data_IF_591419376830
#
_entry.id   IF_591419376830
#
_cell.length_a   1.000
_cell.length_b   1.000
_cell.length_c   1.000
_cell.angle_alpha   90.00
_cell.angle_beta   90.00
_cell.angle_gamma   90.00
#
_symmetry.space_group_name_H-M   'P 1'
#
loop_
_entity.id
_entity.type
_entity.pdbx_description
1 polymer ?
#
# COMPACT_ATOMS: atom_id res chain seq x y z
N UNK A 1 24.92 -35.91 -16.41
CA UNK A 1 25.26 -34.56 -15.98
C UNK A 1 23.97 -33.58 -16.33
N UNK A 2 22.63 -33.99 -15.33
CA UNK A 2 21.53 -33.12 -15.71
C UNK A 2 22.00 -31.87 -14.84
N UNK A 3 22.38 -30.56 -15.31
CA UNK A 3 22.56 -29.22 -14.81
C UNK A 3 21.19 -28.55 -15.13
N UNK A 4 20.17 -29.01 -14.32
CA UNK A 4 18.96 -28.33 -14.87
C UNK A 4 18.63 -27.20 -13.41
N UNK A 5 19.00 -26.11 -13.56
CA UNK A 5 17.92 -24.77 -12.89
C UNK A 5 17.67 -25.17 -11.62
N UNK A 6 18.74 -25.37 -10.71
CA UNK A 6 18.28 -25.12 -9.06
C UNK A 6 17.99 -23.76 -8.57
N UNK A 7 18.27 -22.92 -9.31
CA UNK A 7 18.26 -21.53 -9.24
C UNK A 7 16.71 -20.66 -8.67
N UNK A 8 15.61 -21.51 -9.50
CA UNK A 8 14.04 -21.28 -9.29
C UNK A 8 13.52 -21.39 -7.75
N UNK A 9 13.87 -23.02 -7.29
CA UNK A 9 12.70 -23.07 -5.99
C UNK A 9 13.62 -21.95 -4.90
N UNK A 10 13.88 -21.09 -4.52
CA UNK A 10 14.37 -20.57 -3.69
C UNK A 10 13.49 -19.36 -3.63
N UNK A 11 13.44 -18.66 -4.80
CA UNK A 11 12.45 -17.45 -5.12
C UNK A 11 11.58 -17.37 -5.38
N UNK A 12 10.58 -18.86 -5.57
CA UNK A 12 9.31 -18.81 -5.54
C UNK A 12 8.65 -19.18 -4.68
N UNK A 13 9.53 -20.48 -3.66
CA UNK A 13 9.37 -20.03 -1.63
C UNK A 13 9.38 -18.78 -1.09
N UNK A 14 10.22 -17.89 -1.70
CA UNK A 14 10.73 -16.36 -0.93
C UNK A 14 9.61 -15.61 -1.43
N UNK A 15 8.65 -15.67 -2.76
CA UNK A 15 7.63 -14.79 -3.31
C UNK A 15 6.06 -15.09 -2.49
N UNK A 16 6.64 -16.72 -2.22
CA UNK A 16 5.09 -17.33 -1.16
C UNK A 16 4.83 -16.40 0.03
N UNK A 17 6.13 -16.89 0.88
CA UNK A 17 6.20 -16.16 2.21
C UNK A 17 5.88 -14.84 1.95
N UNK A 18 6.57 -14.03 1.32
CA UNK A 18 6.17 -12.60 1.01
C UNK A 18 5.13 -12.15 1.08
N UNK A 19 3.84 -13.34 0.35
CA UNK A 19 2.57 -13.46 0.64
C UNK A 19 1.61 -13.46 1.71
N UNK A 20 2.76 -14.26 2.49
CA UNK A 20 1.81 -14.14 4.01
C UNK A 20 2.68 -13.30 5.23
N UNK A 21 3.56 -12.80 4.66
CA UNK A 21 4.34 -11.64 5.25
C UNK A 21 3.53 -10.56 5.23
N UNK A 22 3.02 -10.24 4.13
CA UNK A 22 2.59 -8.86 3.66
C UNK A 22 0.38 -8.95 4.47
N UNK A 23 0.16 -10.63 4.39
CA UNK A 23 -1.00 -10.21 5.18
C UNK A 23 -0.77 -10.76 6.43
N UNK A 24 0.03 -10.58 7.18
CA UNK A 24 0.56 -10.61 8.59
C UNK A 24 0.64 -8.77 9.12
N UNK A 25 1.38 -8.07 8.11
CA UNK A 25 1.81 -6.92 7.94
C UNK A 25 0.03 -6.07 7.62
N UNK A 26 -0.67 -6.58 7.15
CA UNK A 26 -1.88 -6.03 6.79
C UNK A 26 -2.79 -6.30 8.41
N UNK A 27 -2.96 -7.41 8.81
CA UNK A 27 -3.35 -7.80 10.19
C UNK A 27 -2.71 -6.94 11.18
N UNK A 28 -1.66 -6.89 11.61
CA UNK A 28 -1.04 -6.10 12.48
C UNK A 28 -1.64 -4.56 12.31
N UNK A 29 -1.48 -4.17 10.94
CA UNK A 29 -1.88 -2.46 10.30
C UNK A 29 -3.11 -2.32 10.74
N UNK A 30 -4.46 -3.59 10.24
CA UNK A 30 -5.69 -3.40 11.28
C UNK A 30 -5.74 -3.55 12.85
N UNK A 31 -4.70 -4.32 13.20
CA UNK A 31 -4.85 -3.91 14.85
C UNK A 31 -4.24 -2.99 15.92
N UNK A 32 -3.26 -1.85 14.79
CA UNK A 32 -3.03 -0.67 15.32
C UNK A 32 -3.70 0.57 15.23
N UNK A 33 -4.34 0.42 13.69
CA UNK A 33 -4.66 1.37 12.86
C UNK A 33 -6.32 1.18 12.63
N UNK A 34 -6.85 0.02 13.05
CA UNK A 34 -8.39 0.10 12.77
C UNK A 34 -8.83 0.03 11.30
N UNK A 35 -8.11 0.17 10.43
CA UNK A 35 -8.28 0.21 9.06
C UNK A 35 -7.22 -1.18 8.25
N UNK A 36 -7.68 -1.74 7.14
CA UNK A 36 -6.89 -2.96 6.71
C UNK A 36 -6.42 -2.30 5.84
N UNK A 37 -5.14 -1.75 5.66
CA UNK A 37 -4.22 -1.13 4.31
C UNK A 37 -4.68 -2.76 3.60
N UNK A 38 -4.23 -2.76 1.83
CA UNK A 38 -3.60 -3.60 1.22
C UNK A 38 -2.11 -3.60 1.29
N UNK A 39 -1.85 -4.67 1.33
CA UNK A 39 -0.16 -4.41 1.37
C UNK A 39 0.58 -5.48 0.04
N UNK A 40 0.91 -4.71 -0.65
CA UNK A 40 1.89 -4.94 -2.06
C UNK A 40 3.31 -4.86 -1.51
N UNK A 41 4.03 -5.81 -2.33
CA UNK A 41 5.47 -6.11 -2.35
C UNK A 41 6.04 -6.32 -3.57
N UNK A 42 7.25 -5.29 -3.42
CA UNK A 42 8.20 -5.65 -4.77
C UNK A 42 9.58 -6.69 -4.86
N UNK A 43 9.92 -7.62 -5.17
CA UNK A 43 10.89 -8.20 -5.03
C UNK A 43 11.45 -8.09 -6.38
N UNK A 44 12.90 -7.58 -6.68
CA UNK A 44 13.81 -7.44 -7.99
C UNK A 44 14.89 -8.57 -7.56
N UNK A 45 15.78 -9.40 -8.32
CA UNK A 45 16.48 -10.42 -8.25
C UNK A 45 16.77 -11.12 -6.91
N UNK A 46 15.73 -11.36 -6.40
CA UNK A 46 15.87 -12.06 -5.08
C UNK A 46 15.63 -10.93 -3.36
N UNK A 47 15.60 -9.52 -4.04
CA UNK A 47 15.50 -8.79 -2.78
C UNK A 47 14.16 -7.85 -2.77
N UNK A 48 13.78 -8.03 -1.63
CA UNK A 48 12.54 -7.28 -1.65
C UNK A 48 12.85 -5.65 -1.57
N UNK A 49 12.88 -4.94 -2.70
CA UNK A 49 13.00 -3.61 -3.08
C UNK A 49 12.31 -2.75 -2.49
N UNK A 50 10.50 -2.66 -2.23
CA UNK A 50 9.89 -2.10 -1.73
C UNK A 50 8.34 -2.46 -1.46
N UNK A 51 8.11 -2.41 -0.15
CA UNK A 51 6.52 -2.61 0.16
C UNK A 51 5.80 -1.43 0.22
N UNK A 52 4.40 -1.52 -0.26
CA UNK A 52 3.44 -0.62 -0.56
C UNK A 52 2.25 -1.03 0.29
N UNK A 53 2.35 -0.31 1.02
CA UNK A 53 1.05 -0.34 2.06
C UNK A 53 -0.03 0.72 1.84
N UNK A 54 -1.23 0.21 1.17
CA UNK A 54 -2.43 1.07 0.57
C UNK A 54 -3.57 1.49 1.30
N UNK A 55 -4.14 2.38 1.76
CA UNK A 55 -5.27 2.17 2.37
C UNK A 55 -6.01 2.92 1.77
N UNK A 56 -7.64 2.07 2.24
CA UNK A 56 -8.73 2.27 1.31
C UNK A 56 -8.99 3.48 1.45
N UNK A 57 -8.48 4.84 2.46
CA UNK A 57 -9.35 6.37 2.36
C UNK A 57 -8.30 6.84 3.00
N UNK A 58 -8.26 8.09 2.54
CA UNK A 58 -7.07 9.14 4.42
C UNK A 58 -7.68 8.84 5.53
N UNK A 59 -6.63 8.44 6.18
CA UNK A 59 -6.82 8.84 7.84
C UNK A 59 -6.53 9.69 8.42
N UNK A 60 -7.57 10.55 8.45
CA UNK A 60 -7.42 12.15 9.39
C UNK A 60 -7.18 11.78 11.00
N UNK A 61 -7.89 11.08 11.59
CA UNK A 61 -7.48 11.05 13.07
C UNK A 61 -6.16 10.68 13.13
N UNK A 62 -5.35 10.41 12.45
CA UNK A 62 -3.89 9.55 13.37
C UNK A 62 -2.98 10.40 12.08
N UNK A 63 -1.93 11.03 12.51
CA UNK A 63 -0.57 11.36 12.06
C UNK A 63 0.03 10.40 11.11
N UNK A 64 0.41 11.09 10.03
CA UNK A 64 0.90 10.63 9.13
C UNK A 64 2.29 9.68 9.37
N UNK A 65 3.15 10.38 10.59
CA UNK A 65 4.39 9.72 10.98
C UNK A 65 3.93 8.71 11.72
N UNK A 66 2.86 8.23 12.86
CA UNK A 66 2.53 7.51 13.32
C UNK A 66 2.35 6.11 12.31
N UNK A 67 1.93 6.32 11.37
CA UNK A 67 1.26 5.51 9.80
C UNK A 67 2.58 4.89 9.41
N UNK A 68 3.48 5.66 9.28
CA UNK A 68 4.72 5.42 8.56
C UNK A 68 5.57 4.96 9.35
N UNK A 69 5.53 4.96 10.72
CA UNK A 69 6.56 4.46 11.43
C UNK A 69 5.96 2.75 11.92
N UNK A 70 4.57 2.77 12.10
CA UNK A 70 3.73 1.92 12.23
C UNK A 70 3.89 0.40 10.73
N UNK A 71 4.02 1.16 9.62
CA UNK A 71 4.31 0.21 8.37
C UNK A 71 5.42 -0.35 8.77
N UNK A 72 6.77 0.87 9.21
CA UNK A 72 7.92 0.41 9.04
C UNK A 72 8.58 -0.59 9.63
N UNK A 73 7.68 -0.31 11.06
CA UNK A 73 8.23 -1.46 12.07
C UNK A 73 7.21 -2.64 11.51
N UNK A 74 5.60 -2.94 11.09
CA UNK A 74 5.43 -3.69 10.48
C UNK A 74 6.53 -5.07 9.05
N UNK A 75 6.37 -4.00 8.89
CA UNK A 75 7.66 -4.25 7.60
C UNK A 75 8.75 -5.35 8.06
N UNK A 76 9.68 -4.64 8.96
CA UNK A 76 10.77 -4.93 9.03
C UNK A 76 10.34 -6.62 10.34
N UNK A 77 9.42 -6.27 10.63
CA UNK A 77 9.15 -7.61 11.74
C UNK A 77 8.59 -8.92 10.86
N UNK A 78 7.81 -8.58 9.43
CA UNK A 78 7.39 -9.18 9.41
C UNK A 78 8.00 -10.27 8.02
N UNK A 79 8.82 -8.79 6.83
CA UNK A 79 9.75 -10.06 6.21
C UNK A 79 11.08 -10.14 6.43
N UNK A 80 11.29 -10.10 7.72
CA UNK A 80 12.71 -10.68 8.06
C UNK A 80 13.98 -9.55 7.19
N UNK A 81 13.79 -9.26 6.30
CA UNK A 81 14.72 -8.69 5.86
C UNK A 81 13.80 -6.69 5.20
N UNK A 82 15.69 -6.27 5.09
CA UNK A 82 15.06 -4.57 5.26
C UNK A 82 14.49 -4.37 3.47
N UNK A 83 13.14 -3.74 3.56
CA UNK A 83 12.99 -3.51 2.17
C UNK A 83 13.64 -1.80 1.73
N UNK A 84 14.42 -1.93 0.95
CA UNK A 84 14.67 -0.37 0.33
C UNK A 84 14.07 0.69 0.33
N UNK A 85 12.81 0.57 0.19
CA UNK A 85 11.46 1.68 0.60
C UNK A 85 10.54 0.63 1.26
N UNK A 86 9.43 1.49 1.48
CA UNK A 86 8.26 1.54 2.49
C UNK A 86 7.52 2.95 1.92
N UNK A 87 6.47 2.84 0.73
CA UNK A 87 5.71 3.21 0.52
C UNK A 87 4.22 3.32 1.05
N UNK A 88 3.69 4.49 1.37
CA UNK A 88 2.07 4.68 2.08
C UNK A 88 1.73 5.07 1.41
N UNK A 89 0.74 4.82 0.27
CA UNK A 89 -0.67 5.21 -0.52
C UNK A 89 -2.04 5.25 -0.08
N UNK A 90 -2.47 5.90 -0.45
CA UNK A 90 -4.18 6.73 0.31
C UNK A 90 -5.15 6.36 -1.11
N UNK A 91 -6.57 5.92 -1.01
CA UNK A 91 -7.26 5.97 -1.90
C UNK A 91 -7.68 7.47 -1.36
N UNK A 92 -8.36 7.98 -2.30
CA UNK A 92 -9.36 9.52 -1.78
C UNK A 92 -10.41 9.35 -2.51
N UNK A 93 -10.55 8.30 -3.10
CA UNK A 93 -12.60 7.87 -3.31
C UNK A 93 -12.22 8.24 -4.88
N UNK A 94 -13.66 8.66 -5.14
CA UNK A 94 -14.05 8.97 -6.77
C UNK A 94 -13.38 10.51 -6.68
N UNK A 95 -13.30 10.68 -8.07
CA UNK A 95 -13.35 12.16 -8.36
C UNK A 95 -13.63 13.06 -8.72
N UNK A 96 -14.95 13.40 -7.83
CA UNK A 96 -16.20 13.98 -7.75
C UNK A 96 -15.25 15.59 -8.10
N UNK A 97 -15.43 16.18 -9.59
CA UNK A 97 -15.76 17.24 -9.62
C UNK A 97 -16.51 17.91 -8.90
N UNK A 98 -16.69 19.12 -8.26
CA UNK A 98 -16.93 19.94 -7.97
C UNK A 98 -18.09 20.37 -8.97
N UNK A 99 -19.24 19.66 -9.71
CA UNK A 99 -20.30 20.43 -10.66
C UNK A 99 -20.40 21.90 -9.80
N UNK A 100 -19.91 22.82 -10.03
CA UNK A 100 -20.45 24.42 -10.00
C UNK A 100 -21.60 24.33 -10.94
N UNK A 101 -22.19 23.87 -10.68
CA UNK A 101 -23.81 23.79 -11.06
C UNK A 101 -23.67 25.48 -11.50
N UNK A 102 -23.96 26.23 -12.64
CA UNK A 102 -23.47 27.06 -12.98
C UNK A 102 -25.14 27.38 -13.62
N UNK A 103 -25.95 28.22 -12.84
CA UNK A 103 -27.08 28.33 -12.54
C UNK A 103 -27.86 29.25 -13.96
N UNK A 104 -28.27 28.53 -14.84
CA UNK A 104 -28.54 28.97 -15.83
C UNK A 104 -29.43 30.12 -15.92
N UNK A 105 -30.22 30.87 -15.25
CA UNK A 105 -31.23 31.77 -15.60
C UNK A 105 -30.43 33.17 -15.45
N UNK A 106 -28.87 33.39 -15.35
CA UNK A 106 -28.12 34.70 -15.12
C UNK A 106 -28.44 35.39 -16.74
N UNK A 107 -29.59 35.51 -17.71
CA UNK A 107 -29.87 36.09 -19.24
C UNK A 107 -30.62 36.18 -19.44
N UNK A 108 -31.83 36.00 -18.32
CA UNK A 108 -32.95 36.91 -18.92
C UNK A 108 -33.45 38.66 -17.63
N UNK A 109 -32.66 39.76 -17.96
CA UNK A 109 -33.74 41.20 -17.95
C UNK A 109 -32.34 42.08 -18.05
N UNK A 110 -32.37 43.08 -18.67
CA UNK A 110 -31.86 44.29 -19.39
C UNK A 110 -32.48 45.07 -20.04
N UNK A 111 -32.52 46.00 -19.36
CA UNK A 111 -33.78 46.66 -19.80
C UNK A 111 -33.52 47.63 -21.31
#
# INVERSE_FOLDING_TARGET
MLAGCAAGCGLVDAVFDGFKHAKAVENDLFAMVGVKPAVSFNWHNGRLTSVTVTFPNLLQDKPLQELADAARTAVGKEFKQRADNVVLAFALGPSETPVVQADPTQGKNLP
#
